data_IF_662005629680
#
_entry.id   IF_662005629680
#
_cell.length_a   1.000
_cell.length_b   1.000
_cell.length_c   1.000
_cell.angle_alpha   90.00
_cell.angle_beta   90.00
_cell.angle_gamma   90.00
#
_symmetry.space_group_name_H-M   'P 1'
#
loop_
_entity.id
_entity.type
_entity.pdbx_description
1 polymer ?
#
# COMPACT_ATOMS: atom_id res chain seq x y z
N UNK A 1 -15.11 21.07 -10.47
CA UNK A 1 -13.88 20.81 -10.31
C UNK A 1 -14.63 19.02 -9.59
N UNK A 2 -14.52 17.83 -10.99
CA UNK A 2 -15.11 16.61 -10.25
C UNK A 2 -13.68 16.23 -9.36
N UNK A 3 -13.85 15.20 -8.02
CA UNK A 3 -13.21 14.70 -7.42
C UNK A 3 -13.08 12.89 -7.26
N UNK A 4 -12.15 12.20 -6.89
CA UNK A 4 -12.02 11.13 -6.75
C UNK A 4 -11.96 11.38 -4.80
N UNK A 5 -13.08 10.54 -4.29
CA UNK A 5 -12.80 10.96 -2.60
C UNK A 5 -12.32 9.60 -2.27
N UNK A 6 -11.46 9.60 -0.64
CA UNK A 6 -10.78 8.47 -0.43
C UNK A 6 -11.34 9.03 1.35
N UNK A 7 -12.23 8.20 2.06
CA UNK A 7 -12.16 8.39 3.19
C UNK A 7 -12.04 7.29 3.86
N UNK A 8 -10.71 7.54 5.09
CA UNK A 8 -10.29 7.05 5.94
C UNK A 8 -11.14 7.27 7.44
N UNK A 9 -11.71 6.27 8.43
CA UNK A 9 -12.58 6.35 9.11
C UNK A 9 -11.50 5.49 10.22
N UNK A 10 -10.92 6.27 11.82
CA UNK A 10 -10.45 5.29 12.38
C UNK A 10 -10.65 5.64 13.96
N UNK A 11 -11.46 4.38 14.33
CA UNK A 11 -11.85 4.33 15.72
C UNK A 11 -10.28 3.77 16.63
N UNK A 12 -9.97 4.96 17.45
CA UNK A 12 -9.04 4.74 18.29
C UNK A 12 -10.02 4.17 19.56
N UNK A 13 -10.96 4.18 19.94
CA UNK A 13 -11.58 3.79 21.40
C UNK A 13 -13.08 4.23 20.92
N UNK A 14 -13.72 4.18 22.08
CA UNK A 14 -15.14 4.32 22.31
C UNK A 14 -15.51 5.70 21.78
N UNK A 15 -15.33 6.74 22.55
CA UNK A 15 -15.42 8.26 22.41
C UNK A 15 -14.64 9.12 21.21
N UNK A 16 -13.50 8.16 20.32
CA UNK A 16 -12.49 8.72 19.63
C UNK A 16 -12.70 8.21 17.94
N UNK A 17 -13.07 9.02 17.40
CA UNK A 17 -12.87 8.76 16.00
C UNK A 17 -12.50 9.67 15.32
N UNK A 18 -11.27 9.21 14.52
CA UNK A 18 -10.24 10.61 13.58
C UNK A 18 -10.97 10.04 12.17
N UNK A 19 -11.14 11.31 11.42
CA UNK A 19 -11.93 10.87 9.76
C UNK A 19 -10.74 11.74 9.48
N UNK A 20 -10.08 11.13 7.98
CA UNK A 20 -9.40 11.71 6.85
C UNK A 20 -10.02 11.51 6.02
N UNK A 21 -10.26 12.91 5.37
CA UNK A 21 -10.89 12.98 3.95
C UNK A 21 -10.24 13.12 3.11
N UNK A 22 -9.36 12.18 1.75
CA UNK A 22 -8.76 12.52 0.96
C UNK A 22 -9.69 13.20 -0.33
N UNK A 23 -9.34 13.86 -0.86
CA UNK A 23 -10.28 14.70 -2.42
C UNK A 23 -8.83 14.86 -3.44
N UNK A 24 -8.97 13.73 -4.30
CA UNK A 24 -8.24 14.05 -6.30
C UNK A 24 -8.63 14.74 -6.99
N UNK A 25 -7.75 15.11 -7.65
CA UNK A 25 -8.05 15.72 -8.60
C UNK A 25 -8.29 14.60 -10.18
N UNK A 26 -9.82 14.81 -10.22
CA UNK A 26 -9.90 13.69 -11.45
C UNK A 26 -9.12 13.64 -12.90
N UNK A 27 -8.07 13.87 -12.83
CA UNK A 27 -7.22 13.98 -14.43
C UNK A 27 -5.82 13.76 -13.80
N UNK A 28 -5.51 14.89 -12.36
CA UNK A 28 -3.72 14.97 -12.15
C UNK A 28 -3.92 14.19 -11.24
N UNK A 29 -4.77 13.20 -10.52
CA UNK A 29 -4.79 12.66 -9.04
C UNK A 29 -3.65 12.99 -7.85
N UNK A 30 -3.85 14.90 -7.89
CA UNK A 30 -3.40 15.58 -7.04
C UNK A 30 -4.51 15.69 -5.82
N UNK A 31 -4.03 15.99 -4.71
CA UNK A 31 -4.34 16.21 -3.50
C UNK A 31 -5.07 17.70 -3.61
N UNK A 32 -6.62 17.78 -3.65
CA UNK A 32 -7.62 18.78 -3.52
C UNK A 32 -7.63 19.32 -2.10
N UNK A 33 -6.39 20.17 -1.65
CA UNK A 33 -6.14 20.92 -0.39
C UNK A 33 -6.32 21.85 -0.07
N UNK A 34 -6.85 22.59 1.23
CA UNK A 34 -6.47 24.12 1.12
C UNK A 34 -5.46 24.26 1.92
N UNK A 35 -4.99 25.21 1.57
CA UNK A 35 -3.70 25.74 2.09
C UNK A 35 -3.62 26.11 4.02
N UNK A 36 -2.53 24.77 4.17
CA UNK A 36 -2.04 24.85 5.74
C UNK A 36 -1.57 26.47 6.51
N UNK A 37 -2.57 27.39 6.98
CA UNK A 37 -1.90 28.21 7.88
C UNK A 37 -1.11 27.93 8.84
N UNK A 38 -0.05 28.80 9.07
CA UNK A 38 1.27 28.42 9.80
C UNK A 38 1.57 26.81 9.80
N UNK A 39 2.47 26.88 8.49
CA UNK A 39 2.84 25.08 8.98
C UNK A 39 3.58 24.80 9.82
N UNK A 40 4.20 23.48 10.41
CA UNK A 40 5.02 23.44 10.96
C UNK A 40 6.53 23.34 10.74
N UNK A 41 7.45 23.90 11.61
CA UNK A 41 8.51 23.93 11.37
C UNK A 41 9.33 23.03 10.72
N UNK A 42 8.96 21.74 10.85
CA UNK A 42 9.20 20.39 10.39
C UNK A 42 9.24 20.19 9.01
N UNK A 43 8.23 21.01 8.72
CA UNK A 43 7.34 20.51 7.48
C UNK A 43 8.25 21.72 6.01
N UNK A 44 9.13 22.48 6.65
CA UNK A 44 9.99 23.14 5.66
C UNK A 44 10.55 22.63 5.02
N UNK A 45 10.83 23.08 3.53
CA UNK A 45 11.81 22.55 2.55
C UNK A 45 12.97 22.08 3.15
N UNK A 46 13.80 23.03 3.57
CA UNK A 46 15.10 23.25 4.43
C UNK A 46 15.39 22.21 5.27
N UNK A 47 14.25 22.10 6.44
CA UNK A 47 14.49 21.14 7.07
C UNK A 47 14.45 19.40 6.83
N UNK A 48 16.11 18.81 7.21
CA UNK A 48 16.14 17.64 6.59
C UNK A 48 15.70 17.35 5.50
N UNK A 49 15.81 18.37 4.55
CA UNK A 49 15.52 17.64 3.08
C UNK A 49 16.55 16.49 2.84
N UNK A 50 15.76 16.05 1.85
CA UNK A 50 16.13 14.70 0.96
C UNK A 50 17.63 15.25 0.49
N UNK A 51 18.80 14.01 0.22
CA UNK A 51 19.97 14.94 -0.89
C UNK A 51 19.72 14.76 -2.49
N UNK A 52 18.52 14.00 -3.19
CA UNK A 52 17.91 13.86 -3.97
C UNK A 52 17.40 15.07 -4.44
N UNK A 53 16.31 16.30 -3.39
CA UNK A 53 15.20 17.01 -3.85
C UNK A 53 15.82 17.52 -5.30
N UNK A 54 14.44 17.65 -5.73
CA UNK A 54 14.56 18.41 -6.98
C UNK A 54 13.74 19.56 -7.14
N UNK A 55 13.41 19.88 -5.37
CA UNK A 55 12.28 21.10 -5.26
C UNK A 55 13.49 22.41 -5.30
N UNK A 56 13.53 23.63 -5.16
CA UNK A 56 14.25 24.45 -4.61
C UNK A 56 13.32 25.84 -3.64
N UNK A 57 13.96 26.55 -2.67
CA UNK A 57 13.61 27.02 -1.28
C UNK A 57 12.53 28.05 -1.71
N UNK A 58 13.15 28.79 -3.12
CA UNK A 58 12.93 30.08 -3.65
C UNK A 58 11.24 29.81 -4.31
N UNK A 59 11.09 28.41 -4.46
CA UNK A 59 10.22 28.31 -5.31
C UNK A 59 8.79 27.31 -4.33
N UNK A 60 9.60 26.45 -3.24
CA UNK A 60 9.03 26.02 -2.47
C UNK A 60 9.30 26.19 -1.24
N UNK A 61 8.32 26.70 -0.72
CA UNK A 61 9.30 26.73 0.64
C UNK A 61 9.08 25.74 1.74
N UNK A 62 7.68 24.76 1.59
CA UNK A 62 7.84 23.36 2.44
C UNK A 62 7.86 22.34 1.28
N UNK A 63 8.32 21.54 2.13
CA UNK A 63 8.26 20.45 1.54
C UNK A 63 6.59 19.41 1.31
N UNK A 64 6.67 19.01 0.32
CA UNK A 64 4.72 18.85 -0.18
C UNK A 64 4.24 17.25 0.40
N UNK A 65 5.47 16.38 0.84
CA UNK A 65 5.10 15.50 1.30
C UNK A 65 4.93 15.75 2.99
N UNK A 66 6.00 16.54 3.39
CA UNK A 66 5.85 16.97 5.07
C UNK A 66 4.89 17.00 5.30
N UNK A 67 4.45 18.37 4.27
CA UNK A 67 3.40 19.23 4.54
C UNK A 67 1.93 18.59 4.31
N UNK A 68 1.88 17.24 3.94
CA UNK A 68 0.97 16.58 3.76
C UNK A 68 0.87 16.06 5.39
N UNK A 69 1.93 15.49 5.60
CA UNK A 69 1.90 14.33 6.49
C UNK A 69 1.62 15.17 7.76
N UNK A 70 1.37 16.33 8.10
CA UNK A 70 1.45 17.02 9.30
C UNK A 70 -0.10 16.73 10.33
N UNK A 71 -1.10 16.82 9.51
CA UNK A 71 -1.86 16.31 9.67
C UNK A 71 -2.48 14.70 10.39
N UNK A 72 -1.58 13.93 9.99
CA UNK A 72 -1.57 12.45 10.89
C UNK A 72 -0.50 12.97 12.01
N UNK A 73 0.37 13.74 11.72
CA UNK A 73 1.37 13.88 13.03
C UNK A 73 0.99 14.42 14.13
N UNK A 74 -0.27 15.57 13.92
CA UNK A 74 -0.74 16.15 15.08
C UNK A 74 -1.80 15.47 15.54
N UNK A 75 -2.72 14.80 15.03
CA UNK A 75 -3.87 14.16 15.32
C UNK A 75 -3.45 12.50 15.96
N UNK A 76 -2.02 12.11 15.53
CA UNK A 76 -1.59 10.50 16.44
C UNK A 76 -0.89 10.80 17.47
N UNK A 77 -0.30 12.14 18.16
CA UNK A 77 0.85 12.82 18.26
C UNK A 77 0.53 11.68 20.02
N UNK A 78 -0.27 11.40 20.39
CA UNK A 78 -0.71 10.83 21.50
C UNK A 78 -0.74 9.36 21.81
N UNK A 79 -0.38 8.33 20.53
CA UNK A 79 -1.08 7.36 19.96
C UNK A 79 0.74 6.46 20.16
N UNK A 80 -0.01 4.96 20.13
CA UNK A 80 1.20 3.93 20.06
C UNK A 80 1.07 3.16 19.15
N UNK A 81 1.92 3.12 18.11
CA UNK A 81 1.95 2.12 17.24
C UNK A 81 1.14 0.44 16.99
N UNK A 82 1.38 0.33 18.39
CA UNK A 82 0.48 -1.35 18.23
C UNK A 82 -1.24 -1.09 19.05
N UNK A 83 -1.50 0.03 19.05
CA UNK A 83 -2.32 -0.01 19.19
C UNK A 83 -4.23 -0.21 18.28
N UNK A 84 -4.63 -1.26 18.71
CA UNK A 84 -5.60 -1.80 18.11
C UNK A 84 -6.82 -0.89 17.91
N UNK A 85 -6.95 -1.02 16.43
CA UNK A 85 -7.78 0.37 16.32
C UNK A 85 -8.99 -0.45 15.31
N UNK A 86 -10.14 -0.09 14.84
CA UNK A 86 -10.86 -0.25 14.18
C UNK A 86 -11.03 0.56 12.85
N UNK A 87 -10.37 0.62 11.55
CA UNK A 87 -10.30 1.20 10.54
C UNK A 87 -11.48 1.03 9.71
N UNK A 88 -12.62 1.75 8.95
CA UNK A 88 -13.05 2.01 7.89
C UNK A 88 -12.85 2.65 6.79
N UNK A 89 -12.50 2.48 5.72
CA UNK A 89 -11.99 3.21 4.17
C UNK A 89 -13.27 2.76 3.35
N UNK A 90 -13.42 4.28 2.47
CA UNK A 90 -14.53 4.54 1.87
C UNK A 90 -13.95 5.16 0.39
N UNK A 91 -14.20 4.44 -0.65
CA UNK A 91 -14.00 4.62 -1.65
C UNK A 91 -15.63 4.95 -2.36
N UNK A 92 -15.35 5.59 -3.80
CA UNK A 92 -16.25 5.11 -4.53
C UNK A 92 -17.11 3.82 -5.03
N UNK A 93 -15.69 2.87 -5.14
CA UNK A 93 -16.28 1.36 -5.53
C UNK A 93 -16.23 0.72 -4.61
N UNK A 94 -16.02 0.58 -3.16
CA UNK A 94 -15.85 -0.22 -1.93
C UNK A 94 -15.41 0.17 -0.93
N UNK A 95 -15.92 -0.28 0.34
CA UNK A 95 -15.57 -0.01 1.71
C UNK A 95 -15.00 -1.28 2.13
N UNK A 96 -13.76 -0.85 2.59
CA UNK A 96 -12.75 -1.52 3.41
C UNK A 96 -12.73 -1.43 4.75
N UNK A 97 -13.05 -2.41 5.50
CA UNK A 97 -13.66 -2.62 7.53
C UNK A 97 -12.28 -3.57 8.16
N UNK A 98 -11.19 -3.36 8.78
CA UNK A 98 -10.16 -3.97 9.20
C UNK A 98 -10.16 -3.77 10.89
N UNK A 99 -10.05 -5.09 11.80
CA UNK A 99 -9.23 -4.06 13.04
C UNK A 99 -7.83 -5.11 12.44
N UNK A 100 -6.84 -3.84 13.31
CA UNK A 100 -5.33 -3.51 13.44
C UNK A 100 -4.82 -2.74 13.90
N UNK A 101 -3.38 -2.78 14.06
CA UNK A 101 -2.05 -1.82 14.65
C UNK A 101 -2.45 -0.57 14.20
N UNK A 102 -2.50 0.37 14.87
CA UNK A 102 -2.18 1.23 14.27
C UNK A 102 -1.42 2.36 13.15
N UNK A 103 0.02 1.61 13.40
CA UNK A 103 1.00 1.86 12.37
C UNK A 103 0.64 1.11 10.58
N UNK A 104 -0.13 0.54 10.60
CA UNK A 104 -0.26 -0.65 9.44
C UNK A 104 -1.43 0.52 8.91
N UNK A 105 -2.54 1.38 9.75
CA UNK A 105 -3.57 2.50 9.31
C UNK A 105 -2.67 3.21 8.39
N UNK A 106 -1.90 3.86 9.50
CA UNK A 106 -0.68 5.36 9.47
C UNK A 106 -0.04 4.50 7.76
N UNK A 107 0.96 3.48 7.90
CA UNK A 107 1.39 3.07 6.48
C UNK A 107 0.10 2.90 5.28
N UNK A 108 -1.06 2.59 5.62
CA UNK A 108 -1.47 2.53 4.43
C UNK A 108 -2.48 4.15 3.93
N UNK A 109 -2.42 4.81 5.08
CA UNK A 109 -2.74 6.33 4.38
C UNK A 109 -1.82 6.98 3.53
N UNK A 110 0.16 6.75 4.13
CA UNK A 110 1.27 7.06 3.82
C UNK A 110 0.82 6.59 2.08
N UNK A 111 1.00 5.08 2.08
CA UNK A 111 1.02 4.69 0.34
C UNK A 111 -0.39 5.40 -0.53
N UNK A 112 -1.12 5.96 -0.55
CA UNK A 112 -2.06 7.39 -0.49
C UNK A 112 -1.03 8.41 -0.73
N UNK A 113 -0.93 9.12 0.21
CA UNK A 113 -0.15 10.64 0.30
C UNK A 113 0.80 10.65 -0.54
N UNK A 114 1.94 9.79 -0.19
CA UNK A 114 3.12 9.89 -1.20
C UNK A 114 2.75 10.29 -3.04
N UNK A 115 1.91 9.59 -3.20
CA UNK A 115 2.11 9.76 -4.73
C UNK A 115 0.99 10.95 -4.88
N UNK A 116 -0.24 11.38 -4.09
CA UNK A 116 -0.86 12.58 -4.25
C UNK A 116 -0.08 13.95 -3.35
N UNK A 117 0.92 14.04 -2.87
CA UNK A 117 1.46 15.47 -1.86
C UNK A 117 1.67 16.04 -3.23
N UNK A 118 2.40 15.63 -4.26
CA UNK A 118 2.90 16.74 -5.06
C UNK A 118 4.45 16.55 -4.99
N UNK A 119 4.58 15.92 -4.02
CA UNK A 119 6.36 15.50 -4.29
C UNK A 119 6.92 15.35 -5.91
N UNK A 120 7.70 15.11 -6.63
CA UNK A 120 8.46 14.68 -7.58
C UNK A 120 8.61 13.80 -7.81
N UNK A 121 9.47 13.33 -6.94
CA UNK A 121 10.00 12.07 -6.45
C UNK A 121 9.01 10.87 -5.85
N UNK A 122 7.29 11.40 -5.90
CA UNK A 122 6.33 10.24 -5.39
C UNK A 122 5.54 10.04 -6.55
N UNK A 123 5.59 11.12 -7.36
CA UNK A 123 4.30 11.24 -8.86
C UNK A 123 4.28 9.99 -9.49
N UNK A 124 5.16 8.97 -9.85
CA UNK A 124 4.62 7.72 -10.53
C UNK A 124 4.26 7.08 -9.65
N UNK A 125 4.00 6.92 -8.80
CA UNK A 125 2.86 6.05 -7.96
C UNK A 125 1.54 6.41 -8.02
N UNK A 126 1.21 7.56 -8.50
CA UNK A 126 -0.74 8.53 -8.74
C UNK A 126 -1.53 7.34 -9.54
N UNK A 127 -1.01 6.18 -10.34
CA UNK A 127 -2.02 5.51 -10.53
C UNK A 127 -2.27 4.37 -9.27
N UNK A 128 -1.61 4.05 -8.65
CA UNK A 128 -1.83 3.61 -7.50
C UNK A 128 -2.58 4.16 -6.07
N UNK A 129 -2.38 5.54 -6.24
CA UNK A 129 -3.69 6.20 -5.82
C UNK A 129 -4.66 5.80 -6.07
N UNK A 130 -5.41 6.32 -7.67
CA UNK A 130 -6.11 6.75 -8.46
C UNK A 130 -6.92 5.02 -7.92
N UNK A 131 -6.45 3.85 -7.97
CA UNK A 131 -7.03 2.69 -7.85
C UNK A 131 -6.15 2.25 -6.52
N UNK A 132 -6.45 2.70 -5.43
CA UNK A 132 -5.95 3.07 -3.83
C UNK A 132 -6.41 1.26 -3.16
N UNK A 133 -5.48 0.73 -2.78
CA UNK A 133 -6.06 -0.64 -2.10
C UNK A 133 -6.05 -0.29 -0.47
N UNK A 134 -6.42 -0.08 0.45
CA UNK A 134 -6.32 0.05 1.68
C UNK A 134 -5.93 -0.92 2.04
N UNK A 135 -4.47 -0.85 3.00
CA UNK A 135 -4.22 -2.27 3.94
C UNK A 135 -3.54 -3.31 3.12
N UNK A 136 -3.21 -2.95 2.29
CA UNK A 136 -2.80 -3.96 0.73
C UNK A 136 -1.92 -4.52 1.62
N UNK A 137 -1.88 -6.25 1.54
CA UNK A 137 -0.70 -6.99 1.42
C UNK A 137 0.59 -6.69 0.61
N UNK A 138 1.68 -7.64 1.45
CA UNK A 138 3.26 -7.71 0.27
C UNK A 138 2.90 -8.27 -0.80
N UNK A 139 2.21 -9.03 -1.16
CA UNK A 139 1.86 -9.72 -2.55
C UNK A 139 1.41 -8.76 -2.98
N UNK A 140 0.20 -8.30 -2.84
CA UNK A 140 -0.53 -7.58 -3.17
C UNK A 140 -0.06 -5.91 -3.91
N UNK A 141 1.33 -5.73 -3.19
CA UNK A 141 1.91 -4.35 -3.48
C UNK A 141 2.48 -4.81 -4.20
N UNK A 142 3.27 -5.86 -4.30
CA UNK A 142 4.24 -6.17 -5.34
C UNK A 142 3.76 -6.66 -6.67
N UNK A 143 2.33 -7.33 -6.85
CA UNK A 143 1.64 -7.22 -7.71
C UNK A 143 1.13 -6.31 -8.19
N UNK A 144 0.79 -5.08 -7.40
CA UNK A 144 -0.09 -3.86 -8.07
C UNK A 144 0.94 -3.03 -8.54
N UNK A 145 2.33 -2.94 -7.81
CA UNK A 145 3.74 -2.14 -8.24
C UNK A 145 4.12 -2.33 -9.46
N UNK A 146 4.28 -3.50 -9.51
CA UNK A 146 4.52 -4.50 -10.74
C UNK A 146 4.21 -4.08 -12.11
N UNK A 147 2.96 -4.81 -11.87
CA UNK A 147 1.73 -4.67 -13.28
C UNK A 147 1.36 -2.57 -13.87
N UNK A 148 1.86 -1.56 -11.92
CA UNK A 148 1.60 -0.48 -12.97
C UNK A 148 2.79 -0.06 -13.90
N UNK A 149 4.02 -0.67 -13.44
CA UNK A 149 5.01 -0.51 -14.12
C UNK A 149 5.35 -0.69 -14.92
N UNK A 150 4.89 -1.94 -15.42
CA UNK A 150 4.75 -3.06 -16.99
C UNK A 150 3.72 -1.79 -17.60
N UNK A 151 2.47 -1.86 -16.93
CA UNK A 151 1.43 -0.61 -17.64
C UNK A 151 1.73 0.38 -18.41
N UNK A 152 2.97 1.49 -17.66
CA UNK A 152 3.32 2.54 -18.17
C UNK A 152 4.92 2.51 -18.80
N UNK A 153 5.59 1.43 -18.79
CA UNK A 153 6.83 0.81 -19.61
C UNK A 153 6.12 0.31 -20.75
N UNK A 154 4.57 -0.24 -21.18
CA UNK A 154 4.45 -0.65 -22.42
C UNK A 154 3.61 1.08 -22.90
N UNK A 155 2.97 2.02 -22.28
CA UNK A 155 3.02 3.25 -22.62
C UNK A 155 4.11 3.82 -23.28
N UNK A 156 5.21 4.19 -22.77
CA UNK A 156 6.09 4.46 -23.06
C UNK A 156 6.79 3.80 -24.52
N UNK A 157 6.26 2.60 -24.98
CA UNK A 157 6.94 1.80 -25.89
C UNK A 157 6.46 2.24 -27.15
N UNK A 158 5.07 2.33 -26.82
CA UNK A 158 3.69 2.92 -27.72
C UNK A 158 4.10 4.64 -28.02
N UNK A 159 4.78 5.33 -27.37
CA UNK A 159 5.66 6.95 -28.05
C UNK A 159 6.12 6.82 -28.64
N UNK A 160 7.04 8.56 -29.64
CA UNK A 160 7.78 7.90 -30.83
C UNK A 160 9.18 7.92 -30.21
N UNK A 161 9.67 7.57 -29.28
CA UNK A 161 10.98 7.11 -28.60
C UNK A 161 10.84 5.47 -28.57
N UNK A 162 9.80 4.71 -28.41
CA UNK A 162 9.94 3.42 -27.96
C UNK A 162 10.52 3.00 -27.16
N UNK A 163 10.66 3.56 -26.22
CA UNK A 163 11.52 3.40 -25.10
C UNK A 163 11.23 2.58 -23.94
N UNK A 164 10.07 2.46 -23.91
CA UNK A 164 9.74 1.76 -23.21
C UNK A 164 10.39 -0.18 -22.78
N UNK A 165 10.44 -0.32 -21.82
CA UNK A 165 11.33 -1.97 -21.61
C UNK A 165 10.39 -2.59 -20.59
N UNK A 166 10.68 -4.02 -20.56
CA UNK A 166 9.47 -4.92 -19.72
C UNK A 166 10.26 -5.43 -18.40
N UNK A 167 11.37 -4.88 -18.27
CA UNK A 167 12.86 -5.29 -17.52
C UNK A 167 12.21 -4.49 -16.31
N UNK A 168 12.87 -4.47 -14.85
CA UNK A 168 12.15 -4.07 -13.81
C UNK A 168 13.36 -3.17 -13.44
N UNK A 169 14.32 -2.79 -13.86
CA UNK A 169 15.66 -2.56 -13.52
C UNK A 169 15.44 -0.51 -13.34
N UNK A 170 14.12 -0.16 -14.08
CA UNK A 170 13.77 1.27 -13.72
C UNK A 170 13.31 1.13 -12.47
N UNK A 171 12.28 -0.03 -12.33
CA UNK A 171 11.27 0.16 -11.18
C UNK A 171 12.51 0.30 -9.75
N UNK A 172 13.31 -0.95 -9.66
CA UNK A 172 14.64 -0.82 -8.79
C UNK A 172 14.98 0.09 -8.50
N UNK A 173 15.62 1.22 -9.22
CA UNK A 173 15.86 2.86 -8.80
C UNK A 173 15.06 3.60 -8.22
N UNK A 174 13.75 3.82 -9.07
CA UNK A 174 12.96 3.92 -8.12
C UNK A 174 12.14 3.91 -6.80
N UNK A 175 12.81 2.78 -6.25
CA UNK A 175 12.43 2.16 -5.27
C UNK A 175 13.85 2.75 -4.27
N UNK A 176 15.19 2.31 -5.00
CA UNK A 176 16.07 2.64 -4.46
C UNK A 176 16.26 4.30 -4.36
N UNK A 177 15.85 5.36 -5.12
CA UNK A 177 15.20 6.86 -4.69
C UNK A 177 14.26 6.53 -3.54
N UNK A 178 13.70 5.94 -3.64
CA UNK A 178 12.56 6.05 -2.45
C UNK A 178 13.10 5.93 -0.74
N UNK A 179 14.01 4.69 -1.20
CA UNK A 179 14.90 4.60 0.20
C UNK A 179 15.09 5.94 1.18
N UNK A 180 16.37 7.00 -0.15
CA UNK A 180 16.80 7.96 0.54
C UNK A 180 15.55 8.78 0.60
N UNK A 181 14.49 9.10 -0.04
CA UNK A 181 13.41 9.87 0.49
C UNK A 181 12.95 9.68 2.25
N UNK A 182 12.50 8.18 2.01
CA UNK A 182 12.07 7.26 3.22
C UNK A 182 12.90 8.23 4.68
N UNK A 183 13.85 7.63 4.38
CA UNK A 183 15.04 8.03 5.53
C UNK A 183 15.30 9.58 5.71
N UNK A 184 14.85 10.65 4.55
CA UNK A 184 15.26 12.00 5.12
C UNK A 184 13.39 12.21 5.75
N UNK A 185 12.52 11.42 5.38
CA UNK A 185 11.30 11.73 6.39
C UNK A 185 10.79 11.48 7.49
N UNK A 186 11.83 10.12 7.95
CA UNK A 186 12.41 9.80 9.38
C UNK A 186 12.59 10.75 10.29
N UNK A 187 13.88 11.12 9.52
CA UNK A 187 14.24 11.92 10.02
C UNK A 187 13.85 13.25 10.31
N UNK A 188 12.55 13.93 9.68
CA UNK A 188 11.84 14.72 10.01
C UNK A 188 10.86 14.52 10.91
N UNK A 189 10.23 13.65 10.96
CA UNK A 189 9.49 12.50 11.89
C UNK A 189 10.11 12.37 13.53
N UNK A 190 11.17 12.38 13.65
CA UNK A 190 12.15 12.02 14.60
C UNK A 190 11.56 12.98 15.95
N UNK A 191 11.91 14.21 15.03
CA UNK A 191 11.57 15.56 16.00
C UNK A 191 10.45 16.57 15.99
N UNK A 192 9.61 16.03 15.08
CA UNK A 192 8.17 16.52 14.53
C UNK A 192 7.28 15.55 15.64
N UNK A 193 7.64 14.19 16.41
CA UNK A 193 6.53 14.26 17.16
C UNK A 193 7.28 12.64 18.61
N UNK A 194 6.75 12.75 19.38
CA UNK A 194 7.11 11.48 20.11
C UNK A 194 6.32 10.33 20.15
N UNK A 195 5.21 10.24 19.24
CA UNK A 195 4.60 9.13 19.09
C UNK A 195 5.75 8.33 18.35
N UNK A 196 5.35 7.01 18.59
CA UNK A 196 6.18 5.85 17.83
C UNK A 196 5.30 5.08 16.83
N UNK A 197 4.00 5.41 16.46
CA UNK A 197 3.05 5.24 15.48
C UNK A 197 3.25 6.02 14.03
N UNK A 198 3.29 7.08 13.81
CA UNK A 198 3.64 7.43 12.62
C UNK A 198 5.14 7.35 12.57
N UNK A 199 6.18 6.80 13.20
CA UNK A 199 7.77 6.44 12.95
C UNK A 199 7.58 5.41 12.30
N UNK A 200 7.01 4.43 13.21
CA UNK A 200 7.31 2.74 12.71
C UNK A 200 6.01 2.88 11.45
N UNK A 201 5.31 3.44 11.13
CA UNK A 201 4.47 3.51 10.04
C UNK A 201 5.45 4.06 8.69
N UNK A 202 6.35 4.70 9.00
CA UNK A 202 7.72 5.15 8.01
C UNK A 202 8.23 3.92 7.69
N UNK A 203 8.44 2.78 8.84
CA UNK A 203 9.49 1.94 8.57
C UNK A 203 8.66 0.79 7.91
N UNK A 204 7.30 0.53 8.20
CA UNK A 204 6.73 -0.43 6.92
C UNK A 204 6.55 0.30 5.58
N UNK A 205 6.38 1.56 5.60
CA UNK A 205 6.47 2.43 3.92
C UNK A 205 7.99 1.80 3.30
N UNK A 206 8.89 1.88 4.16
CA UNK A 206 10.56 1.68 3.72
C UNK A 206 10.95 0.71 3.55
N UNK A 207 10.29 -0.62 4.07
CA UNK A 207 10.35 -2.14 4.04
C UNK A 207 10.77 -1.76 2.33
N UNK A 208 9.24 -1.57 2.23
CA UNK A 208 9.07 -1.76 0.50
C UNK A 208 10.08 -1.05 -0.19
N UNK A 209 10.84 -0.15 0.03
CA UNK A 209 11.93 0.63 -0.82
C UNK A 209 13.13 -0.23 -0.73
N UNK A 210 13.44 -1.44 -0.06
CA UNK A 210 14.32 -2.34 -0.10
C UNK A 210 13.52 -3.49 -0.40
N UNK A 211 12.48 -4.16 -0.18
CA UNK A 211 12.34 -5.41 -0.91
C UNK A 211 11.73 -5.48 -2.31
N UNK A 212 11.64 -4.15 -2.91
CA UNK A 212 11.52 -3.97 -4.25
C UNK A 212 12.63 -4.41 -5.00
N UNK A 213 13.94 -3.54 -4.70
CA UNK A 213 15.54 -3.75 -5.29
C UNK A 213 15.97 -5.48 -4.82
N UNK A 214 15.56 -5.97 -3.98
CA UNK A 214 16.22 -7.59 -2.81
C UNK A 214 16.04 -8.09 -3.21
N UNK A 215 14.08 -8.48 -3.60
CA UNK A 215 13.33 -9.96 -3.50
C UNK A 215 12.11 -9.71 -4.90
N UNK A 216 12.69 -8.90 -5.57
CA UNK A 216 11.30 -8.42 -6.74
C UNK A 216 11.65 -9.35 -7.64
N UNK A 217 12.78 -10.39 -8.08
CA UNK A 217 12.51 -11.58 -8.99
C UNK A 217 12.15 -12.86 -8.18
N UNK A 218 12.35 -12.77 -6.87
CA UNK A 218 11.97 -13.83 -6.45
C UNK A 218 10.49 -13.77 -5.75
N UNK A 219 10.02 -12.83 -5.50
CA UNK A 219 8.27 -13.13 -5.61
C UNK A 219 7.72 -12.88 -6.81
N UNK A 220 8.18 -12.48 -7.98
CA UNK A 220 7.70 -13.01 -9.19
C UNK A 220 7.37 -14.12 -9.29
N UNK A 221 9.09 -14.92 -9.17
CA UNK A 221 8.45 -16.41 -9.22
C UNK A 221 7.83 -17.14 -8.65
N UNK A 222 7.13 -17.12 -7.05
CA UNK A 222 6.42 -17.42 -6.78
C UNK A 222 4.91 -16.76 -7.11
N UNK A 223 4.63 -16.13 -7.91
CA UNK A 223 3.97 -15.23 -8.34
C UNK A 223 2.95 -15.80 -9.85
N UNK A 224 4.59 -17.13 -10.22
CA UNK A 224 4.31 -17.31 -11.71
C UNK A 224 3.28 -18.36 -11.56
N UNK A 225 2.85 -18.80 -10.39
CA UNK A 225 2.26 -19.98 -10.61
C UNK A 225 0.54 -19.82 -11.30
N UNK A 226 0.58 -18.32 -10.74
CA UNK A 226 -1.39 -17.55 -10.60
C UNK A 226 -1.40 -17.27 -12.49
N UNK A 227 -0.26 -17.58 -13.19
CA UNK A 227 -0.48 -17.39 -14.07
C UNK A 227 -0.15 -18.74 -15.44
N UNK A 228 -0.52 -19.93 -15.23
CA UNK A 228 -0.22 -20.73 -15.76
C UNK A 228 -1.60 -21.05 -16.77
N UNK A 229 -2.22 -20.31 -17.29
CA UNK A 229 -3.33 -20.10 -18.30
C UNK A 229 -2.98 -19.77 -19.88
N UNK A 230 -1.94 -18.79 -19.34
CA UNK A 230 -1.00 -17.73 -20.08
C UNK A 230 0.45 -18.70 -20.43
N UNK A 231 0.55 -19.42 -19.84
CA UNK A 231 1.90 -20.41 -20.29
C UNK A 231 2.01 -21.87 -20.94
N UNK A 232 2.88 -22.00 -21.92
CA UNK A 232 2.36 -23.45 -22.43
C UNK A 232 2.83 -24.52 -21.54
N UNK A 233 2.17 -25.64 -21.84
CA UNK A 233 2.17 -26.91 -21.27
C UNK A 233 3.70 -27.03 -20.82
N UNK A 234 3.88 -27.86 -19.65
CA UNK A 234 5.47 -28.34 -19.48
C UNK A 234 6.89 -27.48 -19.53
N UNK A 235 6.33 -26.86 -18.92
CA UNK A 235 7.83 -25.69 -18.58
C UNK A 235 7.99 -26.10 -17.49
N UNK A 236 9.06 -26.39 -17.01
CA UNK A 236 9.66 -26.25 -15.67
C UNK A 236 9.76 -25.00 -14.94
N UNK A 237 9.14 -25.66 -13.62
CA UNK A 237 9.38 -24.08 -12.75
C UNK A 237 10.14 -23.35 -12.30
N UNK A 238 10.42 -22.36 -12.42
CA UNK A 238 12.22 -21.45 -12.35
C UNK A 238 11.81 -22.09 -11.19
N UNK A 239 13.17 -22.25 -10.32
CA UNK A 239 13.78 -22.50 -8.93
C UNK A 239 13.84 -21.13 -8.59
N UNK A 240 13.29 -20.85 -7.40
CA UNK A 240 13.71 -19.19 -7.07
C UNK A 240 15.21 -20.10 -6.19
N UNK A 241 15.52 -18.75 -6.35
CA UNK A 241 17.13 -18.89 -6.15
C UNK A 241 17.11 -18.33 -4.89
N UNK A 242 16.82 -18.63 -3.88
CA UNK A 242 16.37 -18.02 -2.53
C UNK A 242 17.39 -17.70 -1.79
N UNK A 243 18.03 -16.29 -2.11
CA UNK A 243 19.02 -15.91 -1.08
C UNK A 243 18.28 -14.93 -0.27
N UNK A 244 17.17 -14.97 0.22
CA UNK A 244 16.20 -14.21 1.35
C UNK A 244 17.24 -14.46 2.48
N UNK A 245 17.98 -15.90 2.66
CA UNK A 245 18.33 -15.67 4.55
C UNK A 245 19.62 -14.65 4.06
N UNK A 246 20.67 -14.32 3.03
CA UNK A 246 21.82 -13.66 3.01
C UNK A 246 20.96 -12.66 3.03
N UNK A 247 20.60 -11.76 1.76
CA UNK A 247 19.95 -10.48 1.58
C UNK A 247 19.37 -9.75 2.91
N UNK A 248 18.41 -10.62 3.67
CA UNK A 248 17.93 -10.23 4.75
C UNK A 248 18.66 -10.24 6.00
N UNK A 249 19.60 -10.84 6.00
CA UNK A 249 20.69 -10.93 7.21
C UNK A 249 21.51 -9.61 6.83
N UNK A 250 21.84 -9.50 5.72
CA UNK A 250 22.44 -7.69 5.01
C UNK A 250 21.66 -6.77 5.63
N UNK A 251 20.23 -6.85 5.52
CA UNK A 251 19.17 -6.01 5.75
C UNK A 251 18.78 -5.46 7.56
N UNK A 252 19.01 -6.46 8.25
CA UNK A 252 18.72 -6.79 9.82
C UNK A 252 20.35 -6.10 10.07
N UNK A 253 21.56 -5.73 9.71
CA UNK A 253 22.85 -4.88 9.66
C UNK A 253 22.27 -3.63 9.33
N UNK A 254 21.87 -3.28 8.59
CA UNK A 254 21.85 -1.65 8.31
C UNK A 254 20.00 -1.35 9.34
N UNK A 255 19.22 -2.01 9.74
CA UNK A 255 17.83 -1.79 10.71
C UNK A 255 18.70 -1.62 11.72
N UNK A 256 19.49 -2.35 12.02
CA UNK A 256 20.57 -1.92 13.81
C UNK A 256 21.47 -0.34 13.44
N UNK A 257 21.34 -0.17 12.40
CA UNK A 257 22.60 1.01 12.33
C UNK A 257 21.48 2.01 12.34
N UNK A 258 20.10 2.23 11.74
CA UNK A 258 19.04 2.92 11.97
C UNK A 258 18.38 2.89 13.51
N UNK A 259 19.45 3.46 14.55
CA UNK A 259 19.18 3.07 15.96
C UNK A 259 18.12 4.39 16.45
N UNK A 260 16.60 3.61 16.27
CA UNK A 260 15.87 4.35 16.86
C UNK A 260 16.39 3.58 18.41
N UNK A 261 16.41 4.57 19.16
CA UNK A 261 16.68 4.34 20.65
C UNK A 261 15.52 4.41 21.27
N UNK A 262 15.14 3.09 21.82
CA UNK A 262 14.21 2.48 22.76
C UNK A 262 13.97 3.84 23.95
N UNK A 263 13.12 4.19 24.75
CA UNK A 263 13.15 4.78 25.62
C UNK A 263 13.16 3.90 26.93
N UNK A 264 13.43 4.16 27.88
CA UNK A 264 14.12 3.60 29.24
C UNK A 264 12.88 2.71 29.67
N UNK A 265 11.44 3.24 29.38
CA UNK A 265 10.32 2.72 29.78
C UNK A 265 10.04 1.06 29.25
N UNK A 266 10.85 1.19 28.13
CA UNK A 266 10.32 -0.25 27.14
C UNK A 266 11.27 -1.53 27.33
N UNK A 267 13.01 -0.94 27.92
CA UNK A 267 12.98 -1.78 28.48
C UNK A 267 13.46 -2.65 30.06
N UNK A 268 12.18 -2.18 30.06
CA UNK A 268 12.02 -2.81 30.93
C UNK A 268 10.75 -3.93 31.27
N UNK A 269 10.27 -4.26 30.30
CA UNK A 269 9.15 -5.17 29.94
C UNK A 269 9.78 -5.80 28.60
N UNK A 270 10.42 -7.03 29.09
CA UNK A 270 11.48 -8.23 29.12
C UNK A 270 10.15 -9.20 28.90
N UNK A 271 9.37 -9.41 28.95
CA UNK A 271 8.38 -10.47 28.44
C UNK A 271 7.52 -10.24 27.37
N UNK A 272 7.40 -10.69 26.14
CA UNK A 272 7.17 -10.32 24.86
C UNK A 272 5.99 -11.21 25.02
N UNK A 273 4.57 -10.82 24.94
CA UNK A 273 3.19 -11.35 24.99
C UNK A 273 3.41 -12.61 24.37
N UNK A 274 2.70 -13.55 24.61
CA UNK A 274 2.53 -14.94 24.26
C UNK A 274 1.97 -15.71 22.45
N UNK A 275 1.44 -14.31 22.39
CA UNK A 275 0.77 -14.80 20.35
C UNK A 275 2.36 -13.93 19.73
N UNK A 276 3.29 -13.25 20.41
CA UNK A 276 4.20 -13.18 19.33
C UNK A 276 5.50 -14.10 19.60
N UNK A 277 5.43 -14.66 20.38
CA UNK A 277 6.06 -16.07 20.62
C UNK A 277 5.81 -17.04 19.63
N UNK A 278 4.30 -17.29 19.73
CA UNK A 278 3.35 -18.14 18.47
C UNK A 278 3.84 -17.56 16.86
N UNK A 279 4.06 -16.18 16.41
CA UNK A 279 4.25 -15.96 15.43
C UNK A 279 5.30 -16.20 14.96
N UNK A 280 6.59 -16.76 15.75
CA UNK A 280 7.87 -17.06 15.20
C UNK A 280 7.59 -18.71 14.78
N UNK A 281 6.93 -19.10 15.07
CA UNK A 281 6.61 -20.95 14.66
C UNK A 281 5.58 -20.76 13.25
N UNK A 282 5.14 -19.68 12.82
CA UNK A 282 4.01 -19.93 11.73
C UNK A 282 4.12 -18.65 10.28
N UNK A 283 5.16 -19.18 9.97
CA UNK A 283 5.07 -19.06 8.48
C UNK A 283 4.70 -20.45 7.63
N UNK A 284 2.99 -20.34 7.84
CA UNK A 284 2.36 -21.45 7.17
C UNK A 284 0.84 -20.91 6.46
N UNK A 285 0.65 -21.33 6.25
CA UNK A 285 -0.79 -20.66 4.96
C UNK A 285 -1.32 -20.74 6.26
N UNK A 286 -1.53 -19.39 6.88
CA UNK A 286 -3.38 -19.54 7.96
C UNK A 286 -4.87 -19.19 7.06
N UNK A 287 -4.95 -20.65 6.45
CA UNK A 287 -6.69 -20.85 6.19
C UNK A 287 -7.51 -20.65 7.80
N UNK A 288 -8.51 -19.94 8.04
CA UNK A 288 -9.41 -20.17 9.41
C UNK A 288 -9.81 -21.63 9.51
N UNK A 289 -9.75 -22.15 10.53
CA UNK A 289 -10.15 -23.11 11.12
C UNK A 289 -11.46 -22.30 11.45
N UNK A 290 -12.40 -22.72 10.55
CA UNK A 290 -13.83 -22.53 10.49
C UNK A 290 -14.89 -22.54 9.69
N UNK A 291 -15.01 -23.22 9.03
CA UNK A 291 -15.90 -23.28 7.79
C UNK A 291 -16.38 -25.04 7.91
N UNK A 292 -17.40 -24.64 9.12
CA UNK A 292 -18.73 -25.94 9.58
C UNK A 292 -19.46 -26.50 8.00
N UNK A 293 -18.59 -27.63 7.23
CA UNK A 293 -19.43 -28.07 6.45
C UNK A 293 -20.48 -29.13 7.08
N UNK A 294 -22.03 -28.09 6.82
CA UNK A 294 -23.21 -28.61 6.64
C UNK A 294 -24.37 -27.91 6.81
N UNK A 295 -25.04 -27.57 5.70
CA UNK A 295 -26.70 -27.54 5.28
C UNK A 295 -26.67 -27.43 3.95
N UNK A 296 -27.42 -28.43 3.14
CA UNK A 296 -28.02 -28.21 2.06
C UNK A 296 -29.21 -27.18 2.01
N UNK A 297 -28.68 -25.92 1.24
CA UNK A 297 -29.77 -24.84 0.63
C UNK A 297 -30.73 -25.76 -0.21
N UNK A 298 -32.42 -25.46 0.36
CA UNK A 298 -33.37 -26.16 -0.32
C UNK A 298 -33.18 -25.00 -1.55
N UNK A 299 -33.82 -25.19 -3.22
CA UNK A 299 -33.85 -24.49 -3.91
C UNK A 299 -35.40 -23.46 -3.55
N UNK A 300 -34.92 -22.11 -3.40
CA UNK A 300 -36.02 -21.17 -3.82
C UNK A 300 -36.48 -20.74 -5.01
N UNK A 301 -38.27 -20.64 -5.28
CA UNK A 301 -38.69 -20.18 -6.41
C UNK A 301 -37.82 -19.13 -7.53
N UNK A 302 -37.81 -19.32 -8.31
CA UNK A 302 -36.72 -18.68 -9.24
C UNK A 302 -37.38 -17.32 -9.56
N UNK A 303 -36.88 -16.07 -9.07
CA UNK A 303 -36.69 -14.84 -9.26
C UNK A 303 -35.90 -14.73 -10.68
N UNK A 304 -36.48 -14.08 -11.71
CA UNK A 304 -36.27 -13.52 -12.80
C UNK A 304 -34.61 -12.83 -12.92
N UNK A 305 -34.00 -13.14 -13.66
CA UNK A 305 -32.52 -12.48 -13.57
C UNK A 305 -32.77 -11.35 -14.17
N UNK A 306 -32.30 -9.80 -13.25
CA UNK A 306 -32.02 -8.34 -13.56
C UNK A 306 -30.95 -8.84 -14.75
N UNK A 307 -31.11 -7.70 -15.18
CA UNK A 307 -30.54 -7.73 -16.26
C UNK A 307 -28.96 -7.13 -15.74
N UNK A 308 -27.55 -7.31 -16.28
CA UNK A 308 -26.73 -6.95 -15.74
C UNK A 308 -26.15 -5.81 -16.40
N UNK A 309 -25.73 -4.70 -15.62
CA UNK A 309 -26.01 -3.20 -16.07
C UNK A 309 -24.48 -2.47 -15.98
N UNK A 310 -23.77 -2.55 -16.88
CA UNK A 310 -22.02 -1.53 -16.98
C UNK A 310 -22.31 -0.75 -16.76
N UNK A 311 -20.71 -0.03 -16.10
CA UNK A 311 -20.93 1.25 -15.73
C UNK A 311 -20.77 2.33 -16.84
N UNK A 312 -21.19 1.56 -17.52
CA UNK A 312 -21.57 2.89 -19.02
C UNK A 312 -23.12 2.32 -19.69
N UNK A 313 -23.81 2.08 -19.24
CA UNK A 313 -24.73 1.62 -19.23
C UNK A 313 -25.77 0.38 -20.19
N UNK A 314 -24.58 -0.29 -21.10
CA UNK A 314 -24.69 -1.50 -21.55
C UNK A 314 -25.61 -2.23 -20.83
N UNK A 315 -27.11 -3.05 -21.31
CA UNK A 315 -27.37 -3.77 -20.50
C UNK A 315 -26.85 -5.69 -20.88
N UNK A 316 -26.46 -6.65 -20.31
CA UNK A 316 -25.82 -7.92 -21.00
C UNK A 316 -27.17 -8.57 -20.25
N UNK A 317 -28.08 -9.10 -21.43
CA UNK A 317 -29.43 -10.17 -21.01
C UNK A 317 -28.23 -11.42 -21.32
N UNK A 318 -27.77 -12.19 -20.21
CA UNK A 318 -27.08 -13.27 -20.10
C UNK A 318 -28.74 -14.67 -20.86
N UNK A 319 -28.96 -14.73 -21.98
CA UNK A 319 -29.89 -15.73 -22.32
C UNK A 319 -29.45 -17.53 -21.92
N UNK A 320 -29.72 -18.07 -20.63
CA UNK A 320 -29.14 -19.30 -20.63
C UNK A 320 -28.88 -20.49 -22.02
N UNK A 321 -28.12 -20.81 -22.27
CA UNK A 321 -28.21 -21.94 -23.13
C UNK A 321 -28.84 -22.90 -23.06
N UNK A 322 -30.18 -22.88 -24.06
CA UNK A 322 -30.78 -24.06 -23.65
C UNK A 322 -30.16 -25.51 -24.04
N UNK A 323 -29.90 -26.68 -23.05
CA UNK A 323 -29.69 -27.55 -23.29
C UNK A 323 -30.85 -28.40 -24.65
N UNK A 324 -30.20 -27.72 -25.86
CA UNK A 324 -31.23 -28.79 -27.36
C UNK A 324 -29.82 -29.90 -27.69
N UNK A 325 -29.68 -30.98 -26.75
CA UNK A 325 -29.72 -32.09 -27.19
C UNK A 325 -29.08 -33.07 -26.31
N UNK A 326 -30.16 -34.13 -26.05
CA UNK A 326 -30.13 -35.37 -25.98
C UNK A 326 -31.65 -36.29 -25.79
N UNK A 327 -31.16 -36.91 -27.47
CA UNK A 327 -31.84 -38.13 -27.26
C UNK A 327 -32.87 -37.90 -27.61
N UNK A 328 -33.71 -38.51 -29.24
CA UNK A 328 -34.68 -39.31 -29.39
C UNK A 328 -33.89 -40.55 -29.45
N UNK A 329 -35.00 -41.24 -28.89
CA UNK A 329 -35.19 -43.04 -28.98
C UNK A 329 -36.32 -42.96 -28.50
#
# INVERSE_FOLDING_TARGET
>A
MNSVDIIYRIKLGPDRLETFNFRLDEETFDLIGDDVPNPPQWTELEYSQCAHCPLSKEEHSHCPLALQMHSIVDRFHDTRSIDEVVVEVVTEERRVRQKTGLQRVVASMLDLIYPICGCPKTAFMKPLARFHLPLCSEEETIFRVTGMYLLAQYFLSRTASGKGRIEFDGLTDIYTELHTLNTAVARRLQSATTSDSTKNAITLVDMYSTLVPLLLEDELVEMRGFFLAYLPDGEEKPKTVTNYLEKAKAFSLDLDNLKLTPTEEEKRRDDLPDWLKEAKGIMGPYLPDDVDDKKPVVPGEATKPAAFVTSDGLKLELTPMDEANKNDE
#
